data_IF_086709522862
#
_entry.id   IF_086709522862
#
_cell.length_a   1.000
_cell.length_b   1.000
_cell.length_c   1.000
_cell.angle_alpha   90.00
_cell.angle_beta   90.00
_cell.angle_gamma   90.00
#
_symmetry.space_group_name_H-M   'P 1'
#
loop_
_entity.id
_entity.type
_entity.pdbx_description
1 polymer ?
#
# COMPACT_ATOMS: atom_id res chain seq x y z
N UNK A 1 48.58 -106.14 -67.35
CA UNK A 1 49.84 -105.11 -66.67
C UNK A 1 49.78 -104.14 -67.48
N UNK A 2 49.90 -102.91 -66.92
CA UNK A 2 50.39 -101.53 -68.05
C UNK A 2 51.67 -101.92 -67.30
N UNK A 3 53.02 -102.03 -68.54
CA UNK A 3 54.31 -101.67 -68.37
C UNK A 3 54.67 -100.50 -69.48
N UNK A 4 55.18 -99.81 -68.59
CA UNK A 4 55.36 -98.35 -69.44
C UNK A 4 56.57 -98.70 -69.91
N UNK A 5 56.17 -98.42 -71.75
CA UNK A 5 58.02 -98.13 -72.03
C UNK A 5 58.67 -97.35 -72.10
N UNK A 6 58.51 -95.93 -70.92
CA UNK A 6 59.53 -94.83 -71.08
C UNK A 6 60.80 -95.77 -70.60
N UNK A 7 61.15 -95.34 -71.15
CA UNK A 7 62.99 -95.72 -70.29
C UNK A 7 63.33 -94.83 -69.31
N UNK A 8 64.19 -95.18 -67.93
CA UNK A 8 64.36 -94.43 -66.43
C UNK A 8 65.47 -93.21 -66.97
N UNK A 9 65.81 -92.96 -67.77
CA UNK A 9 66.47 -91.63 -68.39
C UNK A 9 65.26 -90.69 -69.11
N UNK A 10 64.40 -91.36 -70.05
CA UNK A 10 63.04 -90.16 -70.00
C UNK A 10 62.33 -89.62 -69.13
N UNK A 11 61.99 -90.75 -67.79
CA UNK A 11 61.63 -90.53 -66.66
C UNK A 11 62.32 -89.53 -65.89
N UNK A 12 63.69 -89.59 -66.08
CA UNK A 12 64.46 -88.72 -64.94
C UNK A 12 64.42 -86.92 -65.99
N UNK A 13 64.54 -86.76 -67.10
CA UNK A 13 64.47 -85.82 -67.72
C UNK A 13 63.27 -84.92 -67.78
N UNK A 14 61.91 -85.37 -67.75
CA UNK A 14 60.47 -84.96 -67.47
C UNK A 14 60.56 -84.81 -65.97
N UNK A 15 61.09 -85.67 -65.12
CA UNK A 15 61.10 -85.31 -63.53
C UNK A 15 62.10 -83.89 -63.39
N UNK A 16 62.99 -83.67 -64.09
CA UNK A 16 63.97 -82.30 -64.21
C UNK A 16 63.32 -81.22 -64.44
N UNK A 17 62.55 -81.52 -65.67
CA UNK A 17 61.76 -80.31 -66.17
C UNK A 17 60.23 -80.02 -65.85
N UNK A 18 59.73 -81.06 -65.03
CA UNK A 18 58.78 -80.62 -64.23
C UNK A 18 58.63 -80.31 -62.51
N UNK A 19 60.25 -80.70 -62.36
CA UNK A 19 61.20 -80.63 -60.66
C UNK A 19 60.46 -79.01 -60.72
N UNK A 20 60.84 -78.05 -61.46
CA UNK A 20 60.80 -76.51 -60.96
C UNK A 20 59.36 -75.95 -60.98
N UNK A 21 58.41 -76.77 -61.43
CA UNK A 21 56.84 -76.35 -60.94
C UNK A 21 56.07 -77.36 -60.02
N UNK A 22 57.10 -78.10 -59.58
CA UNK A 22 56.59 -79.29 -58.58
C UNK A 22 57.53 -78.48 -57.33
N UNK A 23 58.55 -77.27 -57.31
CA UNK A 23 58.41 -76.63 -56.18
C UNK A 23 57.96 -75.71 -55.35
N UNK A 24 56.90 -76.15 -54.61
CA UNK A 24 56.11 -75.65 -53.98
C UNK A 24 56.64 -74.43 -53.46
N UNK A 25 56.52 -73.35 -53.27
CA UNK A 25 57.04 -71.88 -52.90
C UNK A 25 56.36 -71.84 -52.04
N UNK A 26 55.91 -72.17 -50.58
CA UNK A 26 55.69 -71.43 -49.32
C UNK A 26 55.67 -69.91 -49.68
N UNK A 27 55.26 -69.18 -50.37
CA UNK A 27 55.03 -68.00 -49.81
C UNK A 27 53.78 -67.81 -48.18
N UNK A 28 54.74 -66.98 -47.06
CA UNK A 28 54.25 -66.99 -45.84
C UNK A 28 53.49 -65.69 -46.41
N UNK A 29 52.78 -66.08 -47.09
CA UNK A 29 51.41 -64.54 -47.12
C UNK A 29 50.58 -64.74 -45.32
N UNK A 30 50.08 -63.61 -45.35
CA UNK A 30 49.30 -63.85 -44.00
C UNK A 30 47.77 -63.84 -44.32
N UNK A 31 48.10 -64.58 -45.43
CA UNK A 31 46.37 -65.26 -46.35
C UNK A 31 46.66 -67.07 -45.78
N UNK A 32 47.89 -67.14 -45.34
CA UNK A 32 47.83 -68.85 -45.26
C UNK A 32 46.89 -69.05 -44.68
N UNK A 33 45.67 -69.75 -44.51
CA UNK A 33 45.06 -70.22 -43.47
C UNK A 33 45.67 -71.44 -42.45
N UNK A 34 47.43 -71.73 -42.33
CA UNK A 34 47.72 -72.23 -41.01
C UNK A 34 47.84 -70.97 -40.00
N UNK A 35 48.12 -69.42 -40.92
CA UNK A 35 48.57 -68.20 -39.83
C UNK A 35 47.20 -68.28 -39.39
N UNK A 36 46.28 -67.82 -39.69
CA UNK A 36 45.24 -68.14 -39.48
C UNK A 36 44.99 -68.77 -38.24
N UNK A 37 44.42 -70.28 -38.61
CA UNK A 37 44.60 -71.50 -37.16
C UNK A 37 45.61 -71.30 -35.86
N UNK A 38 46.98 -70.94 -36.45
CA UNK A 38 47.93 -70.57 -35.30
C UNK A 38 47.66 -69.44 -34.32
N UNK A 39 47.12 -68.49 -35.22
CA UNK A 39 46.33 -66.99 -34.64
C UNK A 39 45.12 -67.67 -33.71
N UNK A 40 44.21 -68.26 -34.31
CA UNK A 40 43.44 -68.82 -33.18
C UNK A 40 43.45 -69.35 -32.11
N UNK A 41 43.91 -70.36 -32.40
CA UNK A 41 44.85 -71.50 -31.39
C UNK A 41 45.67 -70.58 -30.08
N UNK A 42 46.16 -69.55 -30.41
CA UNK A 42 46.88 -68.69 -29.23
C UNK A 42 45.64 -67.56 -29.22
N UNK A 43 45.02 -67.37 -29.39
CA UNK A 43 43.80 -66.67 -29.05
C UNK A 43 42.73 -67.32 -28.61
N UNK A 44 42.53 -68.96 -28.20
CA UNK A 44 41.88 -69.73 -27.76
C UNK A 44 42.45 -69.57 -26.65
N UNK A 45 43.77 -69.72 -26.73
CA UNK A 45 44.74 -69.97 -24.97
C UNK A 45 44.87 -69.41 -24.36
N UNK A 46 44.50 -67.40 -25.23
CA UNK A 46 44.54 -66.38 -24.00
C UNK A 46 43.26 -66.25 -23.50
N UNK A 47 42.27 -66.51 -24.17
CA UNK A 47 40.98 -66.50 -24.00
C UNK A 47 40.60 -67.62 -22.51
N UNK A 48 41.37 -69.00 -22.99
CA UNK A 48 40.92 -69.70 -22.01
C UNK A 48 41.70 -69.48 -20.34
N UNK A 49 43.06 -68.56 -20.30
CA UNK A 49 43.93 -68.08 -19.15
C UNK A 49 43.15 -66.62 -18.67
N UNK A 50 42.40 -65.80 -19.63
CA UNK A 50 41.83 -64.89 -18.93
C UNK A 50 40.60 -64.72 -18.46
N UNK A 51 39.50 -65.67 -19.42
CA UNK A 51 38.37 -65.79 -18.82
C UNK A 51 37.73 -66.14 -17.53
N UNK A 52 38.59 -67.16 -16.87
CA UNK A 52 38.38 -67.45 -15.64
C UNK A 52 38.62 -66.86 -14.36
N UNK A 53 39.35 -65.28 -14.84
CA UNK A 53 39.84 -64.05 -13.91
C UNK A 53 38.98 -63.44 -14.13
N UNK A 54 38.66 -62.74 -14.82
CA UNK A 54 37.76 -61.90 -15.71
C UNK A 54 36.18 -62.51 -14.83
N UNK A 55 35.57 -63.81 -14.69
CA UNK A 55 34.74 -64.41 -14.33
C UNK A 55 34.38 -64.07 -13.14
N UNK A 56 35.91 -64.89 -12.17
CA UNK A 56 35.62 -64.68 -10.70
C UNK A 56 35.84 -62.91 -9.98
N UNK A 57 36.44 -62.26 -11.03
CA UNK A 57 35.76 -60.46 -10.84
C UNK A 57 34.60 -60.04 -10.80
N UNK A 58 33.65 -60.45 -11.87
CA UNK A 58 32.41 -60.18 -11.99
C UNK A 58 31.36 -60.84 -11.35
N UNK A 59 31.91 -61.94 -11.00
CA UNK A 59 31.44 -62.47 -9.69
C UNK A 59 31.63 -61.98 -8.09
N UNK A 60 32.85 -61.66 -7.91
CA UNK A 60 32.70 -60.93 -6.85
C UNK A 60 31.76 -59.35 -6.80
N UNK A 61 32.25 -59.03 -8.41
CA UNK A 61 31.72 -57.33 -7.78
C UNK A 61 29.71 -57.67 -7.99
N UNK A 62 29.23 -58.70 -8.31
CA UNK A 62 27.78 -59.16 -8.10
C UNK A 62 27.81 -59.31 -6.53
N UNK A 63 27.76 -60.00 -5.98
CA UNK A 63 28.28 -60.26 -4.82
C UNK A 63 28.47 -59.22 -3.90
N UNK A 64 29.37 -58.24 -3.83
CA UNK A 64 29.53 -56.91 -3.07
C UNK A 64 28.04 -56.29 -3.60
N UNK A 65 27.73 -56.07 -4.78
CA UNK A 65 26.30 -55.23 -5.07
C UNK A 65 24.87 -55.72 -4.40
N UNK A 66 25.42 -57.10 -4.02
CA UNK A 66 23.99 -57.99 -3.49
C UNK A 66 23.72 -57.29 -1.96
N UNK A 67 25.50 -57.29 -1.40
CA UNK A 67 25.74 -57.02 0.15
C UNK A 67 25.47 -55.33 -0.01
N UNK A 68 25.51 -55.05 -1.23
CA UNK A 68 25.47 -53.07 -0.43
C UNK A 68 23.62 -52.92 -0.94
N UNK A 69 23.25 -53.65 -1.69
CA UNK A 69 21.47 -53.82 -1.54
C UNK A 69 21.09 -54.31 -0.89
N UNK A 70 20.74 -55.46 -0.42
CA UNK A 70 20.59 -55.72 0.95
C UNK A 70 20.78 -54.74 1.68
N UNK A 71 21.76 -54.41 2.14
CA UNK A 71 22.04 -53.20 3.30
C UNK A 71 21.31 -51.83 3.27
N UNK A 72 20.76 -51.67 2.01
CA UNK A 72 19.95 -50.43 1.60
C UNK A 72 18.26 -50.90 1.82
N UNK A 73 18.14 -52.14 1.27
CA UNK A 73 16.75 -52.42 1.74
C UNK A 73 16.59 -52.28 3.12
N UNK A 74 17.35 -53.16 3.84
CA UNK A 74 17.24 -53.25 5.31
C UNK A 74 17.77 -51.85 6.50
N UNK A 75 18.23 -50.93 5.71
CA UNK A 75 18.20 -49.49 6.05
C UNK A 75 16.27 -48.86 5.68
N UNK A 76 16.10 -49.16 4.30
CA UNK A 76 14.94 -48.36 3.72
C UNK A 76 13.82 -49.22 5.00
N UNK A 77 13.76 -50.24 4.99
CA UNK A 77 12.79 -51.14 5.86
C UNK A 77 13.06 -50.43 6.99
N UNK A 78 14.01 -50.42 7.95
CA UNK A 78 14.36 -49.76 9.28
C UNK A 78 13.67 -48.15 9.17
N UNK A 79 14.21 -47.57 8.48
CA UNK A 79 13.31 -46.10 8.36
C UNK A 79 12.13 -45.93 7.48
N UNK A 80 11.10 -46.95 7.10
CA UNK A 80 9.74 -47.37 6.78
C UNK A 80 9.01 -47.71 7.97
N UNK A 81 9.87 -48.35 8.98
CA UNK A 81 9.13 -49.01 10.09
C UNK A 81 9.51 -48.29 11.16
N UNK A 82 10.47 -47.75 11.41
CA UNK A 82 10.83 -46.49 12.37
C UNK A 82 9.58 -45.60 11.89
N UNK A 83 8.62 -45.64 12.42
CA UNK A 83 7.59 -44.92 12.86
C UNK A 83 7.83 -43.46 13.51
N UNK A 84 9.17 -43.35 13.51
CA UNK A 84 10.12 -41.76 14.30
C UNK A 84 10.08 -40.87 12.85
N UNK A 85 10.24 -41.25 11.70
CA UNK A 85 9.80 -40.05 10.46
C UNK A 85 8.46 -40.12 10.12
N UNK A 86 7.95 -40.59 10.01
CA UNK A 86 6.10 -40.33 10.04
C UNK A 86 5.92 -39.59 10.97
N UNK A 87 6.16 -39.82 12.61
CA UNK A 87 5.82 -38.88 13.58
C UNK A 87 6.23 -37.43 13.25
N UNK A 88 7.72 -37.09 12.79
CA UNK A 88 8.47 -36.39 12.74
C UNK A 88 7.57 -35.42 11.30
N UNK A 89 7.44 -35.96 9.97
CA UNK A 89 6.75 -35.48 9.27
C UNK A 89 5.20 -34.99 9.54
N UNK A 90 4.94 -35.90 10.68
CA UNK A 90 3.10 -35.59 11.24
C UNK A 90 2.99 -34.07 12.40
N UNK A 91 4.03 -34.37 13.11
CA UNK A 91 4.50 -32.97 13.64
C UNK A 91 5.26 -31.95 12.98
N UNK A 92 5.83 -31.72 12.02
CA UNK A 92 6.00 -30.65 11.33
C UNK A 92 5.13 -30.10 10.51
N UNK A 93 4.13 -31.23 10.11
CA UNK A 93 2.94 -30.79 9.38
C UNK A 93 1.94 -29.58 10.34
N UNK A 94 1.41 -30.65 11.68
CA UNK A 94 0.96 -29.90 13.06
C UNK A 94 1.78 -28.60 13.50
N UNK A 95 2.75 -28.64 13.25
CA UNK A 95 3.67 -27.20 13.57
C UNK A 95 3.32 -25.72 12.26
N UNK A 96 3.40 -26.72 11.11
CA UNK A 96 2.73 -25.85 9.81
C UNK A 96 1.46 -25.37 10.27
N UNK A 97 0.51 -26.01 10.27
CA UNK A 97 -0.73 -25.57 10.48
C UNK A 97 -0.94 -24.53 11.99
N UNK A 98 -0.27 -24.87 12.79
CA UNK A 98 -0.05 -24.06 13.93
C UNK A 98 0.14 -22.91 13.62
N UNK A 99 1.36 -22.34 13.36
CA UNK A 99 1.93 -21.36 13.13
C UNK A 99 1.15 -21.07 11.65
N UNK A 100 0.21 -21.51 10.52
CA UNK A 100 -0.78 -20.69 9.54
C UNK A 100 -1.61 -20.47 10.93
N UNK A 101 -2.45 -21.09 11.78
CA UNK A 101 -3.31 -20.34 12.36
C UNK A 101 -3.27 -19.17 13.16
N UNK A 102 -1.74 -19.33 13.60
CA UNK A 102 -1.70 -18.06 14.61
C UNK A 102 -1.30 -16.83 13.83
N UNK A 103 -0.76 -16.98 12.52
CA UNK A 103 -0.20 -16.00 11.72
C UNK A 103 -1.77 -15.24 11.19
N UNK A 104 -2.77 -16.04 11.00
CA UNK A 104 -3.83 -15.59 10.71
C UNK A 104 -4.79 -15.33 11.54
N UNK A 105 -4.79 -15.07 12.73
CA UNK A 105 -5.27 -14.28 13.93
C UNK A 105 -4.58 -13.20 14.22
N UNK A 106 -3.16 -13.48 13.89
CA UNK A 106 -2.26 -11.76 14.02
C UNK A 106 -2.79 -11.13 13.08
N UNK A 107 -3.12 -11.38 11.36
CA UNK A 107 -3.11 -10.50 10.85
C UNK A 107 -5.14 -9.81 10.66
N UNK A 108 -5.91 -11.24 11.68
CA UNK A 108 -7.69 -10.19 12.35
C UNK A 108 -7.10 -9.62 13.01
N UNK A 109 -6.68 -9.39 14.28
CA UNK A 109 -6.07 -8.45 15.19
C UNK A 109 -5.78 -7.13 14.45
N UNK A 110 -4.92 -7.16 13.67
CA UNK A 110 -4.19 -6.48 12.79
C UNK A 110 -5.24 -5.40 12.16
N UNK A 111 -6.32 -5.94 11.40
CA UNK A 111 -6.69 -5.37 10.88
C UNK A 111 -7.59 -4.97 11.98
N UNK A 112 -8.17 -5.72 12.82
CA UNK A 112 -8.87 -4.88 13.87
C UNK A 112 -8.43 -3.70 14.92
N UNK A 113 -7.10 -3.70 15.27
CA UNK A 113 -6.19 -2.55 15.55
C UNK A 113 -6.11 -1.02 14.35
N UNK A 114 -6.23 -1.36 13.60
CA UNK A 114 -6.16 -0.59 12.07
C UNK A 114 -7.28 0.40 12.07
N UNK A 115 -8.83 -0.85 12.38
CA UNK A 115 -10.16 -0.18 12.33
C UNK A 115 -10.45 0.61 13.74
N UNK A 116 -9.85 0.16 14.70
CA UNK A 116 -10.03 1.18 16.26
C UNK A 116 -9.25 2.28 16.05
N UNK A 117 -7.69 2.19 15.43
CA UNK A 117 -7.23 3.45 15.26
C UNK A 117 -7.36 4.36 14.25
N UNK A 118 -8.86 4.06 13.44
CA UNK A 118 -9.25 5.07 12.46
C UNK A 118 -10.75 5.26 13.26
N UNK A 119 -10.94 4.95 13.97
CA UNK A 119 -12.31 5.39 14.83
C UNK A 119 -11.71 6.35 15.82
N UNK A 120 -10.79 5.85 16.55
CA UNK A 120 -9.78 6.67 17.09
C UNK A 120 -9.59 8.29 16.51
N UNK A 121 -8.98 7.93 15.36
CA UNK A 121 -8.56 9.23 14.61
C UNK A 121 -9.74 10.13 14.62
N UNK A 122 -10.87 9.18 13.91
CA UNK A 122 -12.04 10.43 13.60
C UNK A 122 -12.87 10.67 14.68
N UNK A 123 -12.69 9.79 15.99
CA UNK A 123 -13.27 10.48 17.18
C UNK A 123 -12.69 11.97 17.75
N UNK A 124 -11.52 11.83 17.54
CA UNK A 124 -10.79 12.80 18.21
C UNK A 124 -10.78 13.84 17.03
N UNK A 125 -10.93 13.99 15.77
CA UNK A 125 -11.07 15.05 15.45
C UNK A 125 -12.77 15.94 15.52
N UNK A 126 -13.09 14.59 14.93
CA UNK A 126 -14.52 15.22 15.76
C UNK A 126 -14.85 16.32 17.27
N UNK A 127 -14.20 15.73 18.32
CA UNK A 127 -13.72 16.45 19.36
C UNK A 127 -12.90 17.52 19.05
N UNK A 128 -11.93 17.83 18.56
CA UNK A 128 -11.52 19.21 18.29
C UNK A 128 -12.07 20.01 17.13
N UNK A 129 -13.07 19.79 16.40
CA UNK A 129 -14.09 19.83 15.72
C UNK A 129 -15.23 20.79 16.27
N UNK A 130 -15.47 20.10 17.47
CA UNK A 130 -16.49 20.91 18.44
C UNK A 130 -16.11 21.62 19.80
N UNK A 131 -14.90 21.37 19.90
CA UNK A 131 -13.68 21.97 20.82
C UNK A 131 -13.34 23.58 19.80
N UNK A 132 -13.22 23.87 18.19
CA UNK A 132 -12.97 24.39 17.69
C UNK A 132 -14.66 25.41 17.94
N UNK A 133 -15.51 24.91 17.07
CA UNK A 133 -16.75 25.22 16.99
C UNK A 133 -17.12 26.06 19.02
N UNK A 134 -17.41 25.55 20.17
CA UNK A 134 -17.05 25.91 21.16
C UNK A 134 -16.56 27.44 21.33
N UNK A 135 -14.68 27.04 20.92
CA UNK A 135 -13.76 28.28 20.94
C UNK A 135 -14.41 29.26 20.30
N UNK A 136 -15.36 29.43 19.05
CA UNK A 136 -15.93 30.49 18.17
C UNK A 136 -17.01 30.79 18.91
N UNK A 137 -18.23 29.69 19.28
CA UNK A 137 -18.77 30.51 20.34
C UNK A 137 -18.76 31.42 21.71
N UNK A 138 -17.61 30.86 22.07
CA UNK A 138 -17.15 31.08 23.14
C UNK A 138 -16.57 33.14 22.91
N UNK A 139 -16.14 32.81 21.76
CA UNK A 139 -15.18 34.25 21.27
C UNK A 139 -16.20 35.24 20.81
N UNK A 140 -17.22 34.68 20.24
CA UNK A 140 -18.69 35.52 19.93
C UNK A 140 -19.58 35.84 21.30
N UNK A 141 -19.86 35.19 21.92
CA UNK A 141 -20.69 35.41 23.22
C UNK A 141 -19.69 36.37 23.96
N UNK A 142 -18.33 36.29 23.74
CA UNK A 142 -17.81 37.60 24.86
C UNK A 142 -16.96 38.63 23.80
N UNK A 143 -17.90 38.69 22.87
CA UNK A 143 -17.74 39.62 22.21
C UNK A 143 -18.49 41.09 22.37
N UNK A 144 -18.11 42.09 23.26
CA UNK A 144 -18.84 43.17 23.76
C UNK A 144 -18.59 44.31 22.66
N UNK A 145 -17.83 43.96 21.48
CA UNK A 145 -18.35 44.95 20.77
C UNK A 145 -19.37 45.41 20.23
N UNK A 146 -20.83 44.94 20.14
CA UNK A 146 -21.93 45.85 20.06
C UNK A 146 -22.20 46.60 20.87
N UNK A 147 -22.39 45.69 22.40
CA UNK A 147 -22.24 46.74 23.64
C UNK A 147 -21.80 48.10 23.52
N UNK A 148 -20.37 48.16 23.21
CA UNK A 148 -19.09 49.36 23.26
C UNK A 148 -20.22 50.45 21.79
N UNK A 149 -20.30 49.70 20.80
CA UNK A 149 -20.89 50.80 19.65
C UNK A 149 -22.47 51.07 20.19
N UNK A 150 -23.32 50.58 20.83
CA UNK A 150 -24.27 51.27 21.73
C UNK A 150 -23.91 52.28 22.22
N UNK A 151 -22.77 52.41 23.25
CA UNK A 151 -22.47 53.01 23.96
C UNK A 151 -21.60 54.40 23.75
N UNK A 152 -20.76 54.24 22.42
CA UNK A 152 -20.29 55.58 21.72
C UNK A 152 -21.40 55.85 21.08
N UNK A 153 -22.09 55.23 20.39
CA UNK A 153 -23.71 56.37 19.93
C UNK A 153 -24.15 56.98 20.87
N UNK A 154 -24.32 56.81 21.54
CA UNK A 154 -25.15 57.14 22.79
C UNK A 154 -24.43 58.21 23.75
N UNK A 155 -23.14 57.90 23.73
CA UNK A 155 -22.38 58.95 24.06
C UNK A 155 -22.12 60.25 22.97
N UNK A 156 -21.77 60.07 21.61
CA UNK A 156 -22.33 61.31 20.46
C UNK A 156 -23.75 62.11 20.53
N UNK A 157 -25.05 60.68 20.64
CA UNK A 157 -26.29 61.47 20.94
C UNK A 157 -26.30 62.66 22.24
N UNK A 158 -25.80 62.10 22.96
CA UNK A 158 -25.67 63.03 24.28
C UNK A 158 -24.45 64.34 24.11
N UNK A 159 -23.72 64.43 23.29
CA UNK A 159 -22.73 65.52 22.89
C UNK A 159 -23.56 66.48 21.80
N UNK A 160 -24.13 65.77 20.87
CA UNK A 160 -25.11 66.41 19.81
C UNK A 160 -26.62 67.17 20.47
N UNK A 161 -26.91 66.30 21.56
CA UNK A 161 -27.89 67.12 22.38
C UNK A 161 -27.68 68.55 23.11
N UNK A 162 -26.26 68.14 23.74
CA UNK A 162 -25.44 69.63 24.57
C UNK A 162 -25.02 70.54 23.54
N UNK A 163 -24.96 70.46 21.85
CA UNK A 163 -24.42 71.49 21.25
C UNK A 163 -26.02 71.85 20.93
N UNK A 164 -27.19 71.08 20.56
CA UNK A 164 -27.99 71.73 20.58
C UNK A 164 -28.86 72.85 21.39
N UNK A 165 -28.56 72.22 22.80
CA UNK A 165 -29.06 73.12 23.84
C UNK A 165 -27.91 74.30 23.92
N UNK A 166 -26.56 74.49 23.72
CA UNK A 166 -26.16 75.48 23.60
C UNK A 166 -26.75 76.69 22.34
N UNK A 167 -27.06 75.92 21.00
CA UNK A 167 -27.57 76.58 20.23
C UNK A 167 -29.01 77.08 20.40
N UNK A 168 -29.98 76.43 20.83
CA UNK A 168 -31.09 77.03 21.83
C UNK A 168 -30.98 78.17 22.33
N UNK A 169 -29.65 78.04 23.26
CA UNK A 169 -29.62 79.18 24.53
C UNK A 169 -29.05 80.55 23.74
N UNK A 170 -28.13 80.12 22.24
CA UNK A 170 -27.77 81.34 21.22
C UNK A 170 -28.93 81.95 20.97
N UNK A 171 -29.64 80.75 20.15
CA UNK A 171 -30.86 81.55 19.58
C UNK A 171 -31.89 82.31 20.38
N UNK A 172 -32.47 81.65 21.71
CA UNK A 172 -33.13 82.29 22.17
C UNK A 172 -32.34 83.51 22.90
N UNK A 173 -31.08 83.70 23.28
CA UNK A 173 -30.51 84.85 24.06
C UNK A 173 -30.34 85.83 22.35
N UNK A 174 -30.09 85.50 21.24
CA UNK A 174 -29.98 86.12 19.95
C UNK A 174 -32.00 87.41 19.93
N UNK A 175 -32.63 85.72 19.65
CA UNK A 175 -34.03 86.84 20.02
C UNK A 175 -34.30 87.80 20.64
N UNK A 176 -33.53 87.23 22.18
CA UNK A 176 -34.01 88.54 23.53
C UNK A 176 -33.38 89.78 22.84
N UNK A 177 -32.01 89.39 22.61
CA UNK A 177 -31.64 90.98 22.36
C UNK A 177 -31.98 91.21 21.22
N UNK A 178 -32.64 90.70 19.72
CA UNK A 178 -33.42 91.47 18.92
C UNK A 178 -34.60 91.99 19.89
N UNK A 179 -35.64 91.34 20.10
CA UNK A 179 -36.86 91.80 21.07
C UNK A 179 -36.29 93.10 22.12
N UNK A 180 -35.41 92.84 22.79
CA UNK A 180 -34.91 94.62 22.88
C UNK A 180 -34.65 95.59 22.04
N UNK A 181 -33.20 95.46 21.42
CA UNK A 181 -33.38 95.87 20.19
C UNK A 181 -34.72 97.09 19.85
N UNK A 182 -35.29 95.81 19.53
CA UNK A 182 -36.71 96.36 18.50
C UNK A 182 -37.70 97.27 19.47
N UNK A 183 -37.90 96.54 20.81
CA UNK A 183 -38.34 97.45 21.94
C UNK A 183 -37.33 98.86 22.18
N UNK A 184 -36.48 98.97 22.45
CA UNK A 184 -35.62 100.06 22.18
C UNK A 184 -36.03 100.93 21.18
N UNK A 185 -35.63 100.68 19.94
CA UNK A 185 -36.29 101.25 18.97
C UNK A 185 -37.73 102.19 18.75
N UNK A 186 -38.23 101.07 19.17
CA UNK A 186 -39.98 101.78 19.44
C UNK A 186 -40.30 102.36 20.33
N UNK A 187 -39.94 102.14 21.79
CA UNK A 187 -39.70 103.16 22.38
C UNK A 187 -38.85 104.56 21.93
N UNK A 188 -38.09 104.67 21.33
CA UNK A 188 -37.25 105.79 20.60
C UNK A 188 -38.35 106.20 19.85
N UNK A 189 -39.44 105.73 19.05
CA UNK A 189 -40.23 106.57 18.50
C UNK A 189 -41.61 106.83 19.15
N UNK A 190 -41.73 106.09 20.38
CA UNK A 190 -42.92 106.46 21.06
C UNK A 190 -43.16 107.82 22.01
N UNK A 191 -43.31 109.02 21.37
CA UNK A 191 -43.79 110.01 21.56
C UNK A 191 -44.51 110.78 20.28
N UNK A 192 -45.62 110.17 19.61
CA UNK A 192 -47.05 111.47 19.75
C UNK A 192 -48.29 110.70 19.30
N UNK A 193 -49.08 110.83 20.10
CA UNK A 193 -50.67 110.95 19.27
C UNK A 193 -51.26 109.52 19.33
N UNK A 194 -52.33 108.90 20.25
CA UNK A 194 -53.62 108.20 20.10
C UNK A 194 -54.47 108.89 19.14
N UNK A 195 -55.41 108.21 18.86
CA UNK A 195 -56.68 108.73 18.77
C UNK A 195 -57.64 107.67 17.68
N UNK A 196 -58.56 107.21 18.56
CA UNK A 196 -59.99 106.47 17.81
C UNK A 196 -60.04 104.68 17.72
N UNK A 197 -60.80 104.02 18.07
CA UNK A 197 -61.65 103.82 17.83
C UNK A 197 -62.27 103.31 16.83
N UNK A 198 -63.02 102.03 16.30
CA UNK A 198 -64.21 101.48 16.72
C UNK A 198 -64.66 99.97 16.44
N UNK A 199 -65.18 99.55 17.50
CA UNK A 199 -65.87 98.29 17.33
C UNK A 199 -65.05 96.51 17.07
N UNK A 200 -65.32 95.74 16.73
CA UNK A 200 -66.75 94.49 17.39
C UNK A 200 -65.99 92.98 17.41
N UNK A 201 -66.26 91.69 18.07
CA UNK A 201 -67.07 91.36 19.48
C UNK A 201 -66.55 90.17 19.72
N UNK A 202 -67.09 90.27 21.40
CA UNK A 202 -66.72 88.63 21.63
C UNK A 202 -66.84 87.50 20.98
N UNK A 203 -66.01 86.05 21.54
CA UNK A 203 -66.22 86.13 22.89
C UNK A 203 -64.90 85.02 23.25
N UNK A 204 -64.34 84.60 24.02
CA UNK A 204 -65.12 83.53 25.56
C UNK A 204 -65.60 82.11 25.23
N UNK A 205 -65.03 81.09 25.48
CA UNK A 205 -64.33 80.75 26.74
C UNK A 205 -63.31 79.79 26.45
N UNK A 206 -61.84 79.60 27.17
CA UNK A 206 -61.46 78.82 28.39
C UNK A 206 -61.44 77.71 28.16
N UNK A 207 -60.39 76.83 28.74
CA UNK A 207 -60.06 75.40 29.08
C UNK A 207 -59.98 74.75 30.07
N UNK A 208 -59.77 73.15 29.60
CA UNK A 208 -59.82 72.03 31.09
C UNK A 208 -59.25 71.40 30.19
N UNK A 209 -58.49 70.98 31.33
CA UNK A 209 -57.12 70.00 30.77
C UNK A 209 -57.30 68.57 31.59
N UNK A 210 -58.64 67.88 31.71
CA UNK A 210 -59.27 66.80 32.30
C UNK A 210 -60.11 66.08 31.70
N UNK A 211 -60.04 65.42 30.50
CA UNK A 211 -61.05 64.25 30.01
C UNK A 211 -60.28 63.37 29.64
N UNK A 212 -60.07 62.15 30.25
CA UNK A 212 -59.52 60.87 31.02
C UNK A 212 -60.53 59.83 30.34
N UNK A 213 -61.24 59.41 29.49
CA UNK A 213 -61.82 57.86 29.50
C UNK A 213 -61.51 57.20 27.73
N UNK A 214 -60.37 56.15 27.85
CA UNK A 214 -60.57 55.25 26.82
C UNK A 214 -61.34 54.20 27.36
N UNK A 215 -62.46 53.42 26.88
CA UNK A 215 -61.45 51.98 26.14
C UNK A 215 -61.73 51.51 24.58
N UNK A 216 -61.36 50.42 24.85
CA UNK A 216 -61.07 49.64 23.20
C UNK A 216 -62.31 49.27 22.69
N UNK A 217 -62.57 48.85 21.82
CA UNK A 217 -62.73 47.08 20.95
C UNK A 217 -62.38 47.06 19.73
N UNK A 218 -61.88 45.91 19.61
CA UNK A 218 -62.14 44.64 18.57
C UNK A 218 -61.21 45.24 17.16
#
# INVERSE_FOLDING_TARGET
MIESEVSAAEWKLELEQVSSQLVVRLNVDHKDWRTHIESMGDQEKTIKELLPSTTEELERIADDIFKVNDRIQKREAMLSSDGAIGMLLSNYKKNQDEVKSVNDRFKMTEKSISELSSELQKTTSELDDMKNAMKVMNNNSKDVTPLQEIKESLHRIRGELRQMDLRTGVLQHTLLQHKIKTSRAMSAKGQKNAHNHKHRKHTGYEFDPFNVNNPEHD
#
